data_IF_037752559061
#
_entry.id   IF_037752559061
#
_cell.length_a   1.000
_cell.length_b   1.000
_cell.length_c   1.000
_cell.angle_alpha   90.00
_cell.angle_beta   90.00
_cell.angle_gamma   90.00
#
_symmetry.space_group_name_H-M   'P 1'
#
loop_
_entity.id
_entity.type
_entity.pdbx_description
1 polymer ?
#
# COMPACT_ATOMS: atom_id res chain seq x y z
N UNK A 1 4.55 20.28 -6.08
CA UNK A 1 3.42 19.27 -6.63
C UNK A 1 2.91 18.96 -5.17
N UNK A 2 1.33 19.21 -4.82
CA UNK A 2 0.06 19.62 -4.44
C UNK A 2 0.31 18.24 -4.06
N UNK A 3 0.00 17.59 -2.74
CA UNK A 3 -0.60 16.51 -2.47
C UNK A 3 -2.16 16.05 -2.19
N UNK A 4 -2.40 16.00 -3.34
CA UNK A 4 -4.13 16.06 -3.89
C UNK A 4 -4.84 15.43 -2.91
N UNK A 5 -4.36 13.82 -1.81
CA UNK A 5 -5.27 13.28 -1.32
C UNK A 5 -5.59 13.60 0.27
N UNK A 6 -5.19 15.05 0.28
CA UNK A 6 -5.46 15.84 1.23
C UNK A 6 -7.06 16.63 1.83
N UNK A 7 -7.59 16.53 0.58
CA UNK A 7 -8.94 17.18 0.14
C UNK A 7 -9.90 16.72 0.78
N UNK A 8 -10.13 15.31 1.26
CA UNK A 8 -11.55 14.77 1.85
C UNK A 8 -11.54 14.15 3.35
N UNK A 9 -10.61 14.63 3.82
CA UNK A 9 -10.67 14.26 5.39
C UNK A 9 -9.89 12.87 5.54
N UNK A 10 -9.53 11.84 4.27
CA UNK A 10 -8.63 11.21 4.51
C UNK A 10 -7.83 10.95 5.88
N UNK A 11 -7.72 9.55 6.52
CA UNK A 11 -6.73 9.90 7.42
C UNK A 11 -5.44 8.59 7.39
N UNK A 12 -6.01 7.90 6.17
CA UNK A 12 -4.61 6.99 5.67
C UNK A 12 -4.68 6.99 4.22
N UNK A 13 -3.53 6.99 3.65
CA UNK A 13 -3.22 6.36 2.00
C UNK A 13 -2.96 4.70 2.36
N UNK A 14 -3.71 4.12 1.54
CA UNK A 14 -3.74 2.58 1.51
C UNK A 14 -3.12 2.13 0.05
N UNK A 15 -2.07 1.30 -0.16
CA UNK A 15 -2.11 0.43 -1.25
C UNK A 15 -1.69 -0.74 -1.18
N UNK A 16 -1.88 -1.60 -2.58
CA UNK A 16 -1.54 -3.22 -2.35
C UNK A 16 -0.50 -3.21 -3.51
N UNK A 17 0.48 -4.37 -2.96
CA UNK A 17 0.99 -4.78 -4.19
C UNK A 17 1.27 -6.45 -3.64
N UNK A 18 1.82 -6.80 -5.19
CA UNK A 18 2.16 -8.30 -4.95
C UNK A 18 3.26 -8.75 -3.87
N UNK A 19 2.90 -9.62 -2.96
CA UNK A 19 4.67 -10.03 -2.41
C UNK A 19 5.84 -10.70 -3.09
N UNK A 20 5.78 -10.86 -4.46
CA UNK A 20 6.64 -10.73 -5.52
C UNK A 20 7.59 -9.61 -5.54
N UNK A 21 6.72 -8.60 -5.81
CA UNK A 21 7.15 -7.21 -5.98
C UNK A 21 7.92 -6.55 -5.23
N UNK A 22 9.05 -7.34 -4.49
CA UNK A 22 10.19 -7.00 -3.32
C UNK A 22 10.75 -5.48 -3.87
N UNK A 23 11.01 -5.14 -4.63
CA UNK A 23 11.23 -3.76 -5.13
C UNK A 23 10.60 -2.70 -4.64
N UNK A 24 9.31 -2.45 -5.11
CA UNK A 24 8.20 -1.42 -4.50
C UNK A 24 8.11 -2.27 -2.95
N UNK A 25 7.83 -3.09 -2.22
CA UNK A 25 7.86 -2.84 -1.13
C UNK A 25 8.75 -2.25 -0.49
N UNK A 26 10.14 -2.34 -0.51
CA UNK A 26 10.80 -2.04 -0.26
C UNK A 26 10.98 -0.23 -0.34
N UNK A 27 10.18 -0.21 -1.34
CA UNK A 27 10.31 1.41 -1.75
C UNK A 27 9.52 2.04 -0.88
N UNK A 28 7.75 1.51 -0.71
CA UNK A 28 7.05 1.76 -0.18
C UNK A 28 7.07 1.43 1.80
N UNK A 29 8.22 0.89 1.98
CA UNK A 29 8.46 0.71 3.40
C UNK A 29 9.27 2.47 3.48
N UNK A 30 10.56 2.25 3.07
CA UNK A 30 11.21 3.96 2.58
C UNK A 30 10.18 4.81 2.71
N UNK A 31 8.79 4.62 2.29
CA UNK A 31 8.36 6.00 2.04
C UNK A 31 7.12 6.12 3.45
N UNK A 32 7.53 5.17 4.62
CA UNK A 32 6.83 5.52 5.56
C UNK A 32 5.30 4.82 5.34
N UNK A 33 5.19 3.55 4.58
CA UNK A 33 3.73 2.45 4.65
C UNK A 33 4.54 1.34 5.06
N UNK A 34 3.39 0.83 6.41
CA UNK A 34 3.43 -0.29 6.75
C UNK A 34 2.75 -1.29 6.05
N UNK A 35 3.17 -2.78 6.24
CA UNK A 35 2.14 -3.70 6.39
C UNK A 35 1.12 -3.93 7.05
N UNK A 36 -0.06 -3.56 6.45
CA UNK A 36 -1.54 -3.59 8.04
C UNK A 36 -2.01 -5.35 7.27
N UNK A 37 -1.81 -5.89 6.14
CA UNK A 37 -2.74 -6.54 5.76
C UNK A 37 -2.02 -7.61 4.51
N UNK A 38 -2.95 -8.91 4.43
CA UNK A 38 -2.62 -9.53 3.05
C UNK A 38 -4.02 -10.50 2.89
N UNK A 39 -4.11 -10.58 1.51
CA UNK A 39 -4.82 -11.85 0.55
C UNK A 39 -4.12 -12.82 -0.33
N UNK A 40 -4.41 -13.91 -0.36
CA UNK A 40 -3.76 -15.05 -0.52
C UNK A 40 -4.82 -15.28 -2.27
N UNK A 41 -5.71 -14.56 -1.90
CA UNK A 41 -6.49 -15.11 -3.29
C UNK A 41 -7.39 -13.78 -4.04
N UNK A 42 -6.74 -12.44 -3.77
CA UNK A 42 -7.02 -11.41 -4.75
C UNK A 42 -5.87 -11.86 -6.15
N UNK A 43 -4.84 -12.99 -6.09
CA UNK A 43 -4.39 -13.12 -7.67
C UNK A 43 -4.60 -14.20 -8.12
N UNK A 44 -6.04 -14.91 -8.38
CA UNK A 44 -5.99 -16.08 -8.61
C UNK A 44 -5.63 -15.71 -10.28
N UNK A 45 -5.39 -17.57 -10.79
CA UNK A 45 -5.01 -17.31 -12.27
C UNK A 45 -3.85 -17.55 -12.31
N UNK A 46 -2.96 -16.93 -13.44
CA UNK A 46 -1.80 -16.83 -13.58
C UNK A 46 -0.66 -16.37 -12.85
N UNK A 47 -1.28 -15.51 -11.37
CA UNK A 47 -0.31 -15.06 -10.36
C UNK A 47 -1.14 -15.88 -9.20
N UNK A 48 -1.50 -17.08 -8.75
CA UNK A 48 -2.02 -17.81 -7.87
C UNK A 48 -1.06 -18.34 -6.76
N UNK A 49 0.25 -17.81 -7.41
CA UNK A 49 1.19 -18.35 -6.12
C UNK A 49 2.04 -17.23 -5.32
N UNK A 50 1.15 -15.97 -5.94
CA UNK A 50 1.36 -14.13 -5.23
C UNK A 50 0.10 -14.17 -4.12
N UNK A 51 0.26 -13.24 -3.52
CA UNK A 51 -0.02 -12.55 -1.94
C UNK A 51 -0.28 -11.66 -2.45
N UNK A 52 -1.40 -10.87 -2.10
CA UNK A 52 -1.80 -8.71 -2.15
C UNK A 52 -1.04 -8.91 -0.94
N UNK A 53 -0.38 -8.20 -0.07
CA UNK A 53 0.15 -6.85 0.47
C UNK A 53 -0.42 -5.69 0.44
N UNK A 54 -1.22 -5.65 1.53
CA UNK A 54 -2.08 -4.47 1.63
C UNK A 54 -0.69 -3.26 3.00
N UNK A 55 -0.45 -2.39 2.28
CA UNK A 55 0.13 -1.35 2.92
C UNK A 55 -0.79 -0.13 2.39
N UNK A 56 -0.17 0.65 4.37
CA UNK A 56 -0.99 2.03 4.58
C UNK A 56 -0.19 3.02 5.57
N UNK A 57 -0.12 4.09 5.68
CA UNK A 57 0.55 5.12 6.25
C UNK A 57 -0.11 6.26 6.66
N UNK A 58 -0.19 7.16 7.60
CA UNK A 58 -1.11 7.67 8.01
C UNK A 58 -0.51 9.09 7.06
N UNK A 59 -2.04 10.26 6.74
CA UNK A 59 -2.19 10.94 6.16
C UNK A 59 -1.79 12.31 7.90
N UNK A 60 -0.91 12.97 7.74
CA UNK A 60 -0.29 13.85 8.32
C UNK A 60 -1.08 15.44 7.71
N UNK A 61 -2.34 15.37 8.15
CA UNK A 61 -2.53 17.04 7.85
C UNK A 61 -1.27 17.96 8.41
N UNK A 62 -1.24 19.10 7.94
CA UNK A 62 -0.74 19.77 8.09
C UNK A 62 -1.47 21.19 8.48
N UNK A 63 -1.99 21.46 9.36
CA UNK A 63 -2.41 22.62 9.60
C UNK A 63 -1.90 24.00 9.50
#
# INVERSE_FOLDING_TARGET
MTNRVLRNGARHVCLETQNTNTPAVHAYRAMGFDIVGLDRTLYDGDAAGETALYLAKPLVAHD
#
